data_IF_652636888165
#
_entry.id   IF_652636888165
#
_cell.length_a   1.000
_cell.length_b   1.000
_cell.length_c   1.000
_cell.angle_alpha   90.00
_cell.angle_beta   90.00
_cell.angle_gamma   90.00
#
_symmetry.space_group_name_H-M   'P 1'
#
loop_
_entity.id
_entity.type
_entity.pdbx_description
1 polymer ?
#
# COMPACT_ATOMS: atom_id res chain seq x y z
N UNK A 1 12.64 -37.10 -58.01
CA UNK A 1 13.30 -35.52 -57.74
C UNK A 1 11.83 -34.64 -56.91
N UNK A 2 10.81 -34.47 -57.79
CA UNK A 2 9.62 -33.85 -57.18
C UNK A 2 9.34 -34.28 -55.86
N UNK A 3 8.96 -35.77 -55.74
CA UNK A 3 8.35 -36.35 -54.67
C UNK A 3 9.15 -36.08 -52.90
N UNK A 4 10.80 -36.03 -53.43
CA UNK A 4 11.67 -35.85 -52.38
C UNK A 4 11.33 -34.86 -52.12
N UNK A 5 11.28 -33.63 -52.99
CA UNK A 5 11.40 -32.02 -52.54
C UNK A 5 10.08 -31.84 -51.47
N UNK A 6 8.49 -32.21 -52.00
CA UNK A 6 7.48 -32.06 -51.42
C UNK A 6 7.39 -32.62 -50.09
N UNK A 7 8.32 -34.04 -49.51
CA UNK A 7 7.75 -34.43 -48.27
C UNK A 7 9.26 -33.99 -47.42
N UNK A 8 9.90 -33.20 -47.95
CA UNK A 8 11.12 -32.23 -47.02
C UNK A 8 10.36 -31.00 -46.87
N UNK A 9 9.47 -30.60 -47.58
CA UNK A 9 8.59 -28.99 -47.84
C UNK A 9 7.31 -29.51 -46.20
N UNK A 10 6.91 -31.20 -46.62
CA UNK A 10 5.77 -31.51 -45.65
C UNK A 10 6.55 -31.43 -44.61
N UNK A 11 7.32 -32.26 -44.41
CA UNK A 11 8.45 -31.96 -42.74
C UNK A 11 8.91 -30.79 -41.92
N UNK A 12 9.34 -29.96 -43.02
CA UNK A 12 9.76 -28.52 -42.57
C UNK A 12 8.19 -27.74 -42.13
N UNK A 13 7.20 -28.10 -42.86
CA UNK A 13 6.30 -26.82 -42.50
C UNK A 13 5.42 -28.10 -41.16
N UNK A 14 5.61 -29.25 -41.36
CA UNK A 14 5.62 -29.92 -39.58
C UNK A 14 5.87 -29.68 -38.10
N UNK A 15 7.74 -29.23 -38.49
CA UNK A 15 8.12 -29.18 -37.84
C UNK A 15 8.00 -27.34 -37.38
N UNK A 16 7.62 -26.87 -38.16
CA UNK A 16 7.41 -25.34 -37.85
C UNK A 16 5.52 -24.83 -37.03
N UNK A 17 5.02 -25.65 -37.57
CA UNK A 17 3.82 -26.10 -36.87
C UNK A 17 4.13 -26.32 -35.41
N UNK A 18 4.96 -27.78 -35.48
CA UNK A 18 5.07 -28.05 -33.87
C UNK A 18 5.50 -27.29 -33.03
N UNK A 19 6.44 -26.49 -33.82
CA UNK A 19 7.60 -25.22 -33.04
C UNK A 19 6.32 -24.27 -32.35
N UNK A 20 5.79 -23.59 -33.25
CA UNK A 20 4.59 -22.80 -33.31
C UNK A 20 3.29 -22.98 -32.15
N UNK A 21 3.04 -24.30 -32.17
CA UNK A 21 1.78 -24.67 -31.07
C UNK A 21 2.92 -24.94 -29.30
N UNK A 22 4.20 -25.22 -29.44
CA UNK A 22 4.77 -25.40 -28.50
C UNK A 22 5.35 -23.88 -27.80
N UNK A 23 5.27 -23.02 -28.79
CA UNK A 23 5.51 -21.24 -28.44
C UNK A 23 4.33 -21.06 -27.97
N UNK A 24 3.24 -21.37 -28.30
CA UNK A 24 2.32 -20.58 -27.91
C UNK A 24 1.67 -21.27 -26.35
N UNK A 25 2.09 -22.82 -26.15
CA UNK A 25 1.91 -22.91 -24.89
C UNK A 25 2.66 -22.50 -23.78
N UNK A 26 4.01 -22.54 -24.15
CA UNK A 26 4.67 -21.77 -23.08
C UNK A 26 4.48 -20.67 -22.61
N UNK A 27 3.80 -19.65 -24.05
CA UNK A 27 3.72 -18.44 -23.46
C UNK A 27 2.70 -18.16 -22.59
N UNK A 28 1.45 -18.59 -23.15
CA UNK A 28 0.12 -18.55 -22.28
C UNK A 28 0.49 -19.17 -21.21
N UNK A 29 1.28 -20.00 -20.39
CA UNK A 29 1.77 -21.36 -19.30
C UNK A 29 2.78 -20.05 -18.50
N UNK A 30 3.39 -19.32 -19.09
CA UNK A 30 4.33 -18.25 -18.06
C UNK A 30 3.18 -17.24 -18.33
N UNK A 31 2.33 -16.70 -19.05
CA UNK A 31 1.53 -15.57 -18.76
C UNK A 31 0.40 -15.92 -17.00
N UNK A 32 -0.12 -17.13 -17.19
CA UNK A 32 -0.65 -18.07 -16.23
C UNK A 32 0.27 -17.66 -14.97
N UNK A 33 1.52 -17.69 -14.94
CA UNK A 33 2.31 -18.24 -13.95
C UNK A 33 2.44 -16.91 -13.39
N UNK A 34 2.61 -15.74 -14.36
CA UNK A 34 3.05 -14.29 -13.47
C UNK A 34 1.97 -14.33 -13.37
N UNK A 35 0.47 -14.31 -13.55
CA UNK A 35 -0.70 -13.42 -13.29
C UNK A 35 -0.97 -14.11 -11.46
N UNK A 36 -0.95 -15.33 -11.60
CA UNK A 36 -0.98 -16.27 -10.38
C UNK A 36 0.27 -15.40 -9.12
N UNK A 37 1.30 -16.08 -9.54
CA UNK A 37 2.38 -14.77 -8.70
C UNK A 37 2.37 -13.62 -8.14
N UNK A 38 1.59 -12.60 -9.33
CA UNK A 38 1.09 -11.31 -8.80
C UNK A 38 0.04 -10.84 -7.99
N UNK A 39 -1.23 -12.37 -7.83
CA UNK A 39 -2.26 -12.37 -7.56
C UNK A 39 -2.06 -12.89 -6.08
N UNK A 40 -1.16 -13.73 -6.05
CA UNK A 40 -0.49 -13.87 -4.53
C UNK A 40 0.48 -12.73 -3.66
N UNK A 41 1.20 -12.61 -4.50
CA UNK A 41 1.89 -11.65 -3.94
C UNK A 41 1.05 -10.12 -2.56
N UNK A 42 0.01 -10.05 -4.06
CA UNK A 42 -0.85 -8.28 -3.52
C UNK A 42 -1.89 -9.42 -2.55
N UNK A 43 -2.09 -10.28 -2.51
CA UNK A 43 -2.69 -10.84 -1.12
C UNK A 43 -2.11 -10.92 -0.36
N UNK A 44 -1.12 -11.55 -0.04
CA UNK A 44 0.25 -11.96 0.88
C UNK A 44 0.00 -10.31 1.79
N UNK A 45 0.45 -9.47 0.29
CA UNK A 45 0.39 -7.74 1.05
C UNK A 45 -0.59 -7.34 1.55
N UNK A 46 -1.65 -7.25 1.19
CA UNK A 46 -3.15 -7.26 2.06
C UNK A 46 -3.20 -7.53 3.29
N UNK A 47 -3.10 -9.55 3.30
CA UNK A 47 -3.11 -9.87 5.12
C UNK A 47 -1.94 -9.00 5.64
N UNK A 48 -0.92 -8.85 5.18
CA UNK A 48 0.12 -7.89 6.02
C UNK A 48 -0.26 -6.96 6.35
N UNK A 49 -0.58 -6.18 5.28
CA UNK A 49 -1.21 -4.61 5.79
C UNK A 49 -2.18 -4.85 7.07
N UNK A 50 -3.54 -5.57 6.64
CA UNK A 50 -4.96 -6.03 7.72
C UNK A 50 -4.23 -6.34 8.69
N UNK A 51 -3.02 -7.59 9.14
CA UNK A 51 -2.33 -7.71 10.67
C UNK A 51 -1.87 -6.58 10.87
N UNK A 52 -0.74 -5.76 10.30
CA UNK A 52 -0.56 -4.52 10.86
C UNK A 52 -0.89 -3.24 11.47
N UNK A 53 -2.17 -3.35 10.82
CA UNK A 53 -3.36 -2.70 10.70
C UNK A 53 -4.16 -2.99 12.34
N UNK A 54 -4.31 -4.22 12.58
CA UNK A 54 -4.66 -4.97 13.55
C UNK A 54 -3.99 -4.94 14.71
N UNK A 55 -2.60 -4.78 14.75
CA UNK A 55 -1.50 -4.68 15.72
C UNK A 55 -1.78 -3.58 16.26
N UNK A 56 -1.52 -2.66 15.13
CA UNK A 56 -1.35 -1.04 15.48
C UNK A 56 -2.65 -0.76 16.70
N UNK A 57 -3.91 -1.09 15.74
CA UNK A 57 -5.14 -0.62 16.43
C UNK A 57 -5.32 -1.74 17.92
N UNK A 58 -4.99 -2.49 17.96
CA UNK A 58 -4.70 -3.16 19.72
C UNK A 58 -4.02 -2.49 20.95
N UNK A 59 -2.50 -2.42 20.37
CA UNK A 59 -1.62 -1.45 20.65
C UNK A 59 -2.11 -0.16 21.18
N UNK A 60 -2.79 0.62 20.10
CA UNK A 60 -3.20 1.70 20.14
C UNK A 60 -4.23 1.68 21.46
N UNK A 61 -5.82 1.17 21.38
CA UNK A 61 -6.77 0.74 22.23
C UNK A 61 -5.95 0.04 23.72
N UNK A 62 -5.18 -0.61 24.01
CA UNK A 62 -4.39 -0.93 24.93
C UNK A 62 -3.53 0.34 25.53
N UNK A 63 -3.24 1.02 24.84
CA UNK A 63 -2.53 2.73 25.26
C UNK A 63 -3.80 3.25 25.69
N UNK A 64 -4.81 3.57 25.05
CA UNK A 64 -6.04 4.52 25.63
C UNK A 64 -6.15 3.84 26.99
N UNK A 65 -6.47 2.57 27.29
CA UNK A 65 -7.32 2.18 28.65
C UNK A 65 -6.10 2.80 29.34
N UNK A 66 -4.83 2.81 29.31
CA UNK A 66 -3.72 3.33 30.83
C UNK A 66 -3.62 4.35 30.97
N UNK A 67 -3.85 5.04 30.07
CA UNK A 67 -3.95 7.01 30.13
C UNK A 67 -4.84 7.75 29.02
N UNK A 68 -6.19 7.64 29.39
CA UNK A 68 -6.71 8.62 28.29
C UNK A 68 -6.04 10.39 28.28
N UNK A 69 -5.46 10.56 29.29
CA UNK A 69 -5.39 12.29 29.13
C UNK A 69 -3.91 12.01 28.92
N UNK A 70 -2.76 11.49 28.82
CA UNK A 70 -1.89 11.80 28.02
C UNK A 70 -1.69 11.23 26.86
N UNK A 71 -2.62 10.21 26.38
CA UNK A 71 -3.24 9.94 24.73
C UNK A 71 -3.49 11.46 23.94
N UNK A 72 -4.74 11.93 24.36
CA UNK A 72 -5.72 13.55 24.27
C UNK A 72 -4.63 14.28 24.28
N UNK A 73 -3.53 14.20 25.02
CA UNK A 73 -2.60 15.62 24.52
C UNK A 73 -1.81 15.17 23.33
N UNK A 74 -1.09 14.25 23.19
CA UNK A 74 0.05 12.73 22.18
C UNK A 74 -0.47 13.65 20.80
N UNK A 75 -2.87 13.03 20.90
CA UNK A 75 -3.03 13.16 19.48
C UNK A 75 -2.95 14.28 18.72
N UNK A 76 -3.31 15.58 20.23
CA UNK A 76 -3.25 16.56 20.16
C UNK A 76 -2.05 17.62 19.53
N UNK A 77 -0.85 16.82 19.93
CA UNK A 77 0.31 17.31 19.56
C UNK A 77 0.85 16.57 17.77
N UNK A 78 0.20 15.60 17.82
CA UNK A 78 0.12 15.32 16.39
C UNK A 78 -0.62 15.52 15.23
N UNK A 79 -1.62 16.15 15.42
CA UNK A 79 -2.41 16.54 14.74
C UNK A 79 -2.15 18.47 14.92
N UNK A 80 -0.75 19.01 15.97
CA UNK A 80 -0.85 20.41 15.50
C UNK A 80 0.96 20.17 14.59
N UNK A 81 1.64 19.01 14.68
CA UNK A 81 2.68 18.41 13.84
C UNK A 81 2.28 18.48 12.23
N UNK A 82 1.47 17.86 12.10
CA UNK A 82 0.62 17.69 10.97
C UNK A 82 0.24 19.05 10.18
N UNK A 83 -0.53 19.93 10.79
CA UNK A 83 -1.43 20.74 10.71
C UNK A 83 -0.02 22.20 10.49
N UNK A 84 0.98 22.48 11.05
CA UNK A 84 2.06 23.31 11.07
C UNK A 84 2.96 22.78 9.95
N UNK A 85 3.70 22.16 9.68
CA UNK A 85 4.41 21.49 8.40
C UNK A 85 3.92 21.83 7.30
N UNK A 86 2.72 22.22 7.21
CA UNK A 86 2.68 22.91 5.98
C UNK A 86 3.07 24.57 5.81
N UNK A 87 3.96 25.17 5.61
CA UNK A 87 4.12 25.89 5.71
C UNK A 87 3.70 27.48 5.23
N UNK A 88 2.17 27.09 4.44
CA UNK A 88 1.74 28.39 4.68
C UNK A 88 0.10 28.62 5.17
N UNK A 89 0.02 27.96 6.70
CA UNK A 89 -0.99 28.14 7.10
C UNK A 89 -1.63 28.82 8.12
N UNK A 90 -1.71 30.11 8.21
CA UNK A 90 -1.58 31.02 8.93
C UNK A 90 -3.06 30.85 10.10
N UNK A 91 -2.83 29.92 11.31
CA UNK A 91 -3.93 28.97 12.29
C UNK A 91 -4.83 30.59 13.02
N UNK A 92 -5.47 31.32 12.23
CA UNK A 92 -6.40 32.00 13.43
C UNK A 92 -7.16 31.14 14.10
N UNK A 93 -6.40 30.83 15.85
CA UNK A 93 -6.74 29.99 16.54
C UNK A 93 -7.41 30.99 17.61
N UNK A 94 -9.06 30.78 18.12
CA UNK A 94 -9.31 31.49 19.26
C UNK A 94 -8.51 31.40 20.29
N UNK A 95 -8.03 32.40 21.27
CA UNK A 95 -7.51 31.54 22.76
C UNK A 95 -7.78 30.51 23.68
N UNK A 96 -9.46 30.93 23.14
CA UNK A 96 -10.60 29.80 24.38
C UNK A 96 -10.45 28.16 23.44
N UNK A 97 -10.20 28.26 23.06
CA UNK A 97 -10.32 26.87 22.10
C UNK A 97 -9.49 25.79 22.44
N UNK A 98 -10.47 24.75 22.68
CA UNK A 98 -9.78 23.54 23.48
C UNK A 98 -8.82 23.36 22.45
N UNK A 99 -8.33 23.44 21.57
CA UNK A 99 -6.91 23.28 21.07
C UNK A 99 -5.40 23.57 21.90
N UNK A 100 -5.70 24.67 22.80
CA UNK A 100 -4.72 25.07 24.26
C UNK A 100 -5.28 24.39 25.28
N UNK A 101 -5.91 24.06 24.94
CA UNK A 101 -6.21 23.06 26.71
C UNK A 101 -4.94 22.66 27.59
N UNK A 102 -3.89 22.02 26.90
CA UNK A 102 -2.97 21.35 27.16
C UNK A 102 -1.47 22.50 27.27
N UNK A 103 -1.65 23.51 26.27
CA UNK A 103 -0.51 24.76 26.40
C UNK A 103 -1.05 25.86 27.72
N UNK A 104 -1.94 25.72 28.31
CA UNK A 104 -2.07 26.52 29.36
C UNK A 104 -2.89 27.92 29.26
N UNK A 105 -3.95 28.02 29.94
CA UNK A 105 -4.25 29.53 29.59
C UNK A 105 -2.92 30.90 29.75
N UNK A 106 -2.38 30.98 28.47
CA UNK A 106 -1.38 32.10 28.71
C UNK A 106 -2.01 33.36 29.01
N UNK A 107 -1.95 33.29 30.59
CA UNK A 107 -2.58 34.68 31.21
C UNK A 107 -1.74 35.66 30.67
N UNK A 108 -2.60 36.55 30.10
CA UNK A 108 -2.45 37.72 29.68
C UNK A 108 -1.82 38.74 30.79
N UNK A 109 -0.72 38.79 30.25
CA UNK A 109 -0.19 40.11 31.53
C UNK A 109 -0.97 41.26 31.02
N UNK A 110 -1.34 41.84 31.60
CA UNK A 110 -2.61 42.98 31.73
C UNK A 110 -1.21 44.24 32.51
N UNK A 111 -0.82 45.20 31.77
CA UNK A 111 0.16 46.44 32.02
C UNK A 111 -0.73 47.36 32.88
#
# INVERSE_FOLDING_TARGET
YRRMQTEREREAKEFRAKGAEMAVTITSTADKEVTVILAEAKKNSEIMKGEGDGQRNKIFAEAFGRDPEFFAFYRAMQAYEKALIGGDTSLILSPDSEFFKFFGSIKKKTN
#
